data_IF_430798012797
#
_entry.id   IF_430798012797
#
_cell.length_a   1.000
_cell.length_b   1.000
_cell.length_c   1.000
_cell.angle_alpha   90.00
_cell.angle_beta   90.00
_cell.angle_gamma   90.00
#
_symmetry.space_group_name_H-M   'P 1'
#
loop_
_entity.id
_entity.type
_entity.pdbx_description
1 polymer ?
#
# COMPACT_ATOMS: atom_id res chain seq x y z
N UNK A 1 5.98 -12.44 14.73
CA UNK A 1 5.31 -11.94 14.13
C UNK A 1 4.67 -10.84 15.55
N UNK A 2 4.67 -10.24 16.06
CA UNK A 2 4.46 -9.33 16.88
C UNK A 2 4.00 -7.77 16.24
N UNK A 3 2.41 -8.16 16.29
CA UNK A 3 1.56 -6.77 16.11
C UNK A 3 2.43 -5.70 16.39
N UNK A 4 2.74 -5.80 17.84
CA UNK A 4 3.49 -4.14 18.31
C UNK A 4 4.94 -3.89 18.07
N UNK A 5 5.66 -4.52 17.26
CA UNK A 5 6.95 -4.43 17.27
C UNK A 5 7.07 -4.39 15.66
N UNK A 6 6.80 -3.03 15.37
CA UNK A 6 7.33 -2.54 13.97
C UNK A 6 8.75 -1.98 13.65
N UNK A 7 9.26 -1.93 14.69
CA UNK A 7 10.63 -1.51 14.71
C UNK A 7 11.51 -2.59 14.52
N UNK A 8 11.12 -3.61 14.40
CA UNK A 8 11.84 -4.82 13.91
C UNK A 8 12.62 -4.86 12.25
N UNK A 9 13.46 -3.97 12.44
CA UNK A 9 14.04 -3.75 11.04
C UNK A 9 14.03 -4.95 10.23
N UNK A 10 13.62 -5.54 8.69
CA UNK A 10 14.31 -6.66 8.31
C UNK A 10 15.54 -6.75 7.82
N UNK A 11 16.24 -8.25 8.61
CA UNK A 11 17.36 -8.16 8.17
C UNK A 11 17.49 -9.17 6.95
N UNK A 12 18.74 -9.25 6.63
CA UNK A 12 19.35 -10.61 5.74
C UNK A 12 19.80 -10.99 6.69
N UNK A 13 19.24 -12.50 6.43
CA UNK A 13 18.76 -13.54 7.19
C UNK A 13 20.74 -13.92 7.69
N UNK A 14 21.45 -13.58 6.48
CA UNK A 14 22.92 -14.41 6.32
C UNK A 14 23.83 -13.52 6.25
N UNK A 15 23.37 -11.88 6.14
CA UNK A 15 24.48 -10.69 6.42
C UNK A 15 24.22 -10.03 7.48
N UNK A 16 23.41 -10.22 7.77
CA UNK A 16 22.85 -9.02 9.22
C UNK A 16 22.60 -7.39 9.26
N UNK A 17 22.90 -7.19 7.68
CA UNK A 17 22.36 -6.01 7.21
C UNK A 17 21.01 -5.71 7.20
N UNK A 18 20.30 -4.42 7.58
CA UNK A 18 19.32 -3.99 7.49
C UNK A 18 18.85 -3.56 5.82
N UNK A 19 17.47 -4.72 5.43
CA UNK A 19 16.62 -4.26 3.88
C UNK A 19 16.21 -2.88 3.92
N UNK A 20 16.63 -1.72 3.52
CA UNK A 20 16.12 -0.49 3.39
C UNK A 20 15.68 -0.86 1.87
N UNK A 21 14.36 -1.12 0.87
CA UNK A 21 13.93 -1.27 -0.07
C UNK A 21 14.11 0.80 -0.59
N UNK A 22 14.94 0.95 -2.05
CA UNK A 22 14.72 2.26 -2.48
C UNK A 22 13.72 2.52 -3.31
N UNK A 23 12.74 1.15 -3.90
CA UNK A 23 11.73 0.93 -5.15
C UNK A 23 11.30 -0.31 -5.11
N UNK A 24 10.25 -0.34 -6.23
CA UNK A 24 9.53 -1.60 -6.49
C UNK A 24 8.41 -1.94 -5.57
N UNK A 25 8.03 -2.97 -5.84
CA UNK A 25 6.72 -3.74 -5.23
C UNK A 25 7.37 -3.54 -3.56
N UNK A 26 8.59 -3.83 -3.36
CA UNK A 26 8.79 -4.19 -1.88
C UNK A 26 8.80 -2.77 -0.71
N UNK A 27 9.00 -1.48 -1.40
CA UNK A 27 9.20 -0.65 -1.07
C UNK A 27 7.80 -0.03 -0.38
N UNK A 28 7.01 -0.38 -1.91
CA UNK A 28 5.49 0.08 -1.44
C UNK A 28 4.74 -0.81 -0.32
N UNK A 29 5.23 -2.18 -0.21
CA UNK A 29 4.92 -2.69 1.16
C UNK A 29 5.18 -2.38 2.35
N UNK A 30 6.66 -1.80 2.52
CA UNK A 30 7.20 -0.82 3.83
C UNK A 30 6.56 0.37 3.87
N UNK A 31 6.19 1.30 2.81
CA UNK A 31 5.64 2.33 2.95
C UNK A 31 3.82 2.07 3.78
N UNK A 32 3.75 0.81 3.19
CA UNK A 32 1.95 0.52 3.37
C UNK A 32 1.79 -0.02 4.82
N UNK A 33 2.86 -0.78 5.44
CA UNK A 33 3.15 -0.72 7.02
C UNK A 33 3.77 0.34 8.18
N UNK A 34 4.63 0.50 7.32
CA UNK A 34 5.47 1.59 8.02
C UNK A 34 4.60 3.18 8.55
N UNK A 35 3.97 3.54 7.19
CA UNK A 35 3.63 4.85 7.43
C UNK A 35 2.50 5.21 7.11
N UNK A 36 1.53 4.35 6.22
CA UNK A 36 -0.27 4.16 6.44
C UNK A 36 -0.72 3.54 7.14
N UNK A 37 -0.31 2.53 7.36
CA UNK A 37 -1.16 1.77 8.59
C UNK A 37 -0.98 2.46 9.71
N UNK A 38 0.03 2.64 10.44
CA UNK A 38 0.28 3.42 11.48
C UNK A 38 -0.31 4.45 11.73
N UNK A 39 -0.48 5.66 10.41
CA UNK A 39 -0.91 6.59 10.20
C UNK A 39 -2.77 6.83 10.35
N UNK A 40 -3.23 5.59 9.95
CA UNK A 40 -4.84 5.61 10.46
C UNK A 40 -5.19 4.89 11.36
N UNK A 41 -4.15 4.20 12.36
CA UNK A 41 -4.27 3.26 13.70
C UNK A 41 -3.94 4.71 14.43
N UNK A 42 -3.00 5.31 14.00
CA UNK A 42 -3.45 6.90 15.43
C UNK A 42 -4.39 8.04 15.46
N UNK A 43 -4.61 7.92 14.47
CA UNK A 43 -6.43 8.86 13.82
C UNK A 43 -7.49 7.92 14.52
N UNK A 44 -7.53 6.55 14.85
CA UNK A 44 -8.37 5.61 15.46
C UNK A 44 -8.35 5.56 16.86
N UNK A 45 -6.86 5.86 17.23
CA UNK A 45 -6.62 6.03 18.68
C UNK A 45 -6.73 7.03 19.47
N UNK A 46 -6.94 8.21 18.12
CA UNK A 46 -6.97 9.44 19.13
C UNK A 46 -8.79 9.13 19.20
N UNK A 47 -9.14 8.82 18.06
CA UNK A 47 -10.71 9.26 18.33
C UNK A 47 -11.13 7.93 19.82
N UNK A 48 -10.93 6.75 19.62
CA UNK A 48 -10.72 6.21 20.92
C UNK A 48 -10.63 6.70 21.96
N UNK A 49 -9.45 7.08 22.39
CA UNK A 49 -9.29 8.08 23.09
C UNK A 49 -10.11 8.51 23.94
N UNK A 50 -10.50 9.80 22.97
CA UNK A 50 -11.59 11.11 23.34
C UNK A 50 -12.83 10.82 23.19
N UNK A 51 -13.42 8.98 22.92
CA UNK A 51 -14.64 8.91 22.89
C UNK A 51 -14.51 7.98 24.01
N UNK A 52 -13.69 7.75 25.07
CA UNK A 52 -13.69 7.09 26.20
C UNK A 52 -13.28 8.21 27.41
N UNK A 53 -12.87 9.11 27.34
CA UNK A 53 -12.60 10.39 28.03
C UNK A 53 -13.94 11.48 27.71
N UNK A 54 -14.38 11.39 26.94
CA UNK A 54 -16.02 11.98 26.75
C UNK A 54 -17.50 11.42 27.67
N UNK A 55 -17.01 9.89 27.32
CA UNK A 55 -18.21 8.99 27.97
C UNK A 55 -18.14 8.87 29.47
N UNK A 56 -16.58 8.83 29.58
CA UNK A 56 -16.05 8.55 31.29
C UNK A 56 -16.67 9.97 32.07
N UNK A 57 -16.50 11.10 31.46
CA UNK A 57 -16.92 12.86 32.07
C UNK A 57 -18.56 12.97 31.84
N UNK A 58 -19.04 12.03 31.20
CA UNK A 58 -20.56 11.96 31.42
C UNK A 58 -20.92 10.92 31.97
N UNK A 59 -20.56 9.93 32.31
CA UNK A 59 -20.67 8.70 32.96
C UNK A 59 -20.80 9.15 34.72
N UNK A 60 -19.71 9.71 34.87
CA UNK A 60 -18.96 10.59 36.23
C UNK A 60 -20.50 11.05 36.66
N UNK A 61 -20.90 11.82 35.88
CA UNK A 61 -21.60 13.22 36.35
C UNK A 61 -23.34 12.20 36.31
N UNK A 62 -23.45 10.82 36.47
CA UNK A 62 -24.69 10.56 36.49
C UNK A 62 -24.92 9.83 38.01
N UNK A 63 -25.86 9.22 37.91
CA UNK A 63 -26.12 8.53 39.21
C UNK A 63 -26.57 7.04 38.99
N UNK A 64 -26.00 6.22 39.83
CA UNK A 64 -26.37 4.69 39.67
C UNK A 64 -27.78 3.88 40.48
N UNK A 65 -27.91 2.88 40.17
CA UNK A 65 -29.46 2.60 40.97
C UNK A 65 -28.94 2.66 42.77
N UNK A 66 -30.05 3.56 43.16
CA UNK A 66 -30.27 3.94 44.23
C UNK A 66 -28.77 4.20 45.45
N UNK A 67 -27.89 4.84 44.42
CA UNK A 67 -26.67 5.68 44.67
C UNK A 67 -27.25 7.31 45.04
N UNK A 68 -27.05 7.74 46.34
CA UNK A 68 -27.21 9.29 46.56
C UNK A 68 -26.29 10.39 46.18
N UNK A 69 -25.00 9.38 46.01
CA UNK A 69 -23.82 10.42 45.34
C UNK A 69 -23.50 10.02 43.88
N UNK A 70 -23.22 11.10 42.88
CA UNK A 70 -22.57 11.01 41.53
C UNK A 70 -21.45 9.60 41.58
N UNK A 71 -21.65 9.01 40.55
CA UNK A 71 -20.76 7.76 40.41
C UNK A 71 -19.24 8.50 40.03
N UNK A 72 -18.37 7.39 41.25
CA UNK A 72 -17.18 7.70 41.10
C UNK A 72 -16.64 6.94 39.81
N UNK A 73 -16.88 5.86 39.14
CA UNK A 73 -16.34 4.55 38.54
C UNK A 73 -16.66 5.39 36.92
N UNK A 74 -15.15 4.94 36.58
CA UNK A 74 -15.21 5.22 34.64
C UNK A 74 -15.84 4.01 33.97
N UNK A 75 -16.60 4.30 33.02
CA UNK A 75 -17.14 3.42 32.26
C UNK A 75 -16.13 2.54 31.37
N UNK A 76 -15.27 3.26 30.75
CA UNK A 76 -14.41 2.38 30.53
C UNK A 76 -13.12 2.88 30.80
N UNK A 77 -12.14 2.04 31.34
CA UNK A 77 -10.47 1.68 31.84
C UNK A 77 -9.69 3.07 30.86
N UNK A 78 -8.98 4.00 31.68
CA UNK A 78 -8.37 4.43 30.64
C UNK A 78 -6.62 4.07 30.23
N UNK A 79 -6.42 3.90 28.94
CA UNK A 79 -5.48 2.29 28.69
C UNK A 79 -4.03 3.24 29.07
N UNK A 80 -3.08 2.17 30.26
CA UNK A 80 -2.29 2.65 30.01
C UNK A 80 -1.32 2.16 29.07
N UNK A 81 -0.84 2.16 28.15
CA UNK A 81 0.33 2.12 26.81
C UNK A 81 -0.06 2.08 25.69
N UNK A 82 0.71 1.69 24.77
CA UNK A 82 0.82 1.79 23.43
C UNK A 82 -0.38 0.71 22.57
N UNK A 83 -1.19 0.15 23.29
CA UNK A 83 -2.11 -0.68 23.12
C UNK A 83 -3.23 -0.16 23.38
N UNK A 84 -4.14 0.68 22.61
CA UNK A 84 -5.14 1.37 22.96
C UNK A 84 -6.57 1.07 23.21
N UNK A 85 -7.10 0.05 23.25
CA UNK A 85 -7.88 -1.02 22.92
C UNK A 85 -8.97 -0.16 24.07
N UNK A 86 -10.06 -0.15 23.47
CA UNK A 86 -11.46 0.32 24.31
C UNK A 86 -11.76 -0.97 25.26
N UNK A 87 -11.35 -0.82 27.03
CA UNK A 87 -11.70 -1.56 27.98
C UNK A 87 -12.93 -1.10 28.40
N UNK A 88 -13.65 -1.81 28.74
CA UNK A 88 -15.02 -1.54 29.65
C UNK A 88 -14.51 -1.95 31.03
N UNK A 89 -14.73 -0.90 32.39
CA UNK A 89 -14.18 -0.87 33.57
C UNK A 89 -15.33 -2.34 33.98
N UNK A 90 -14.64 -3.79 34.43
CA UNK A 90 -14.88 -4.82 34.74
C UNK A 90 -16.07 -4.97 36.26
N UNK A 91 -16.00 -3.55 36.82
CA UNK A 91 -17.03 -3.61 38.04
C UNK A 91 -18.21 -2.99 37.55
N UNK A 92 -18.27 -2.50 36.36
CA UNK A 92 -19.34 -2.52 35.81
C UNK A 92 -20.12 -3.54 35.00
N UNK A 93 -19.66 -4.52 35.24
CA UNK A 93 -20.67 -5.70 35.06
C UNK A 93 -21.38 -6.02 35.80
N UNK A 94 -21.69 -5.63 36.83
CA UNK A 94 -22.92 -5.25 37.66
C UNK A 94 -23.41 -4.23 36.87
N UNK A 95 -25.13 -4.34 36.41
CA UNK A 95 -25.68 -3.34 35.59
C UNK A 95 -26.36 -2.40 36.59
N UNK A 96 -26.17 -2.91 37.72
CA UNK A 96 -26.68 -1.54 38.64
C UNK A 96 -26.03 -0.27 39.50
N UNK A 97 -24.62 -0.55 38.82
CA UNK A 97 -23.51 0.49 38.85
C UNK A 97 -23.35 1.24 37.85
N UNK A 98 -24.39 1.25 36.81
CA UNK A 98 -24.07 1.82 35.55
C UNK A 98 -24.81 3.20 35.63
N UNK A 99 -24.15 4.61 35.60
CA UNK A 99 -24.49 5.74 36.29
C UNK A 99 -25.62 6.18 34.72
N UNK A 100 -26.78 6.39 35.12
CA UNK A 100 -27.85 6.35 33.90
C UNK A 100 -28.48 7.26 33.98
N UNK A 101 -29.05 7.98 35.33
CA UNK A 101 -29.68 9.23 35.30
C UNK A 101 -28.79 9.92 36.29
N UNK A 102 -29.73 11.54 35.56
CA UNK A 102 -29.03 12.28 35.95
C UNK A 102 -29.25 13.08 37.52
N UNK A 103 -30.47 12.74 38.12
CA UNK A 103 -31.37 12.98 39.34
C UNK A 103 -30.65 11.88 40.52
N UNK A 104 -30.60 11.87 42.13
CA UNK A 104 -30.34 10.59 42.52
C UNK A 104 -31.57 10.29 42.70
N UNK A 105 -31.89 8.91 43.37
CA UNK A 105 -32.83 7.99 43.72
C UNK A 105 -34.02 8.37 42.60
N UNK A 106 -34.12 8.13 41.20
CA UNK A 106 -34.44 8.37 39.92
C UNK A 106 -34.74 6.84 38.94
N UNK A 107 -35.58 5.88 39.92
CA UNK A 107 -35.74 4.94 39.10
C UNK A 107 -36.41 4.91 37.80
N UNK A 108 -35.96 4.33 36.75
CA UNK A 108 -36.04 4.51 35.09
C UNK A 108 -35.47 6.06 34.59
N UNK A 109 -35.14 6.44 34.97
CA UNK A 109 -34.38 7.60 34.56
C UNK A 109 -33.11 7.44 33.57
N UNK A 110 -33.00 7.52 32.12
CA UNK A 110 -32.12 7.50 31.23
C UNK A 110 -31.67 8.08 30.80
N UNK A 111 -31.92 9.54 31.47
CA UNK A 111 -31.55 10.83 30.90
C UNK A 111 -29.66 11.14 30.66
N UNK A 112 -29.05 10.50 31.77
CA UNK A 112 -27.33 10.41 31.38
C UNK A 112 -26.95 9.40 29.98
N UNK A 113 -27.49 8.34 30.04
CA UNK A 113 -27.35 7.25 29.04
C UNK A 113 -27.87 7.97 27.98
N UNK A 114 -29.03 9.09 27.80
CA UNK A 114 -29.00 9.70 25.98
C UNK A 114 -28.29 10.89 25.71
N UNK A 115 -27.42 11.36 27.41
CA UNK A 115 -26.73 12.67 27.21
C UNK A 115 -25.07 11.33 26.26
N UNK A 116 -25.04 10.13 26.71
CA UNK A 116 -24.11 9.54 26.06
C UNK A 116 -24.20 8.67 24.69
N UNK A 117 -25.41 8.62 24.64
CA UNK A 117 -25.65 8.62 23.25
C UNK A 117 -25.73 9.46 21.98
N UNK A 118 -25.83 10.76 22.35
CA UNK A 118 -25.83 12.23 21.52
C UNK A 118 -24.25 12.59 21.72
N UNK A 119 -23.59 11.49 22.36
CA UNK A 119 -22.07 12.62 22.12
C UNK A 119 -21.70 12.05 20.62
N UNK A 120 -22.20 10.73 20.21
CA UNK A 120 -21.94 10.41 18.79
C UNK A 120 -22.09 12.20 17.89
N UNK A 121 -22.88 12.75 18.51
CA UNK A 121 -23.29 14.09 17.22
C UNK A 121 -22.52 15.18 18.05
N UNK A 122 -21.79 15.09 18.93
CA UNK A 122 -21.28 16.35 19.63
C UNK A 122 -20.07 16.42 18.86
N UNK A 123 -19.76 17.79 18.77
CA UNK A 123 -18.59 18.67 18.33
C UNK A 123 -17.05 18.20 19.02
N UNK A 124 -16.20 17.83 19.19
CA UNK A 124 -14.88 17.50 20.03
C UNK A 124 -14.30 18.31 19.39
N UNK A 125 -13.75 19.43 19.60
CA UNK A 125 -12.46 20.08 19.28
C UNK A 125 -11.01 19.58 18.97
N UNK A 126 -10.83 18.68 19.59
CA UNK A 126 -9.42 17.87 19.39
C UNK A 126 -9.97 16.38 18.52
N UNK A 127 -11.11 16.52 18.03
CA UNK A 127 -10.75 16.13 16.84
C UNK A 127 -11.41 16.68 15.45
N UNK A 128 -10.40 18.08 15.76
CA UNK A 128 -10.80 19.07 14.20
C UNK A 128 -12.26 19.95 14.55
N UNK A 129 -13.20 19.86 15.93
CA UNK A 129 -14.23 20.46 16.01
C UNK A 129 -15.29 19.41 14.96
N UNK A 130 -14.84 17.87 14.99
CA UNK A 130 -15.99 17.07 14.11
C UNK A 130 -16.68 16.51 15.86
N UNK A 131 -17.76 15.99 14.85
CA UNK A 131 -18.55 14.83 15.69
C UNK A 131 -17.39 13.12 15.65
N UNK A 132 -17.97 12.32 15.89
CA UNK A 132 -17.30 11.05 16.17
C UNK A 132 -17.64 10.52 14.96
N UNK A 133 -18.91 10.32 14.31
CA UNK A 133 -19.32 10.22 12.98
C UNK A 133 -18.70 11.30 11.74
N UNK A 134 -18.33 12.05 11.71
CA UNK A 134 -17.66 13.25 11.17
C UNK A 134 -16.32 12.77 11.04
N UNK A 135 -15.55 12.58 12.28
CA UNK A 135 -14.37 11.92 11.59
C UNK A 135 -13.83 10.49 11.19
N UNK A 136 -15.12 9.69 11.23
CA UNK A 136 -14.85 8.56 10.79
C UNK A 136 -14.97 8.28 8.94
N UNK A 137 -16.16 9.22 9.23
CA UNK A 137 -16.10 9.37 7.28
C UNK A 137 -15.19 9.88 6.59
N UNK A 138 -14.80 11.32 7.20
CA UNK A 138 -13.41 11.24 6.90
C UNK A 138 -12.12 11.02 6.33
N UNK A 139 -11.88 9.90 7.46
CA UNK A 139 -11.05 9.08 7.62
C UNK A 139 -11.14 8.00 6.49
N UNK A 140 -12.11 7.13 5.79
CA UNK A 140 -12.59 6.49 5.12
C UNK A 140 -12.57 7.39 3.73
N UNK A 141 -13.24 8.63 3.43
CA UNK A 141 -13.01 9.22 2.41
C UNK A 141 -11.83 9.60 2.01
N UNK A 142 -11.07 9.90 3.13
CA UNK A 142 -9.00 9.73 2.62
C UNK A 142 -8.88 8.99 2.18
N UNK A 143 -8.76 7.86 3.05
CA UNK A 143 -8.56 5.91 2.31
C UNK A 143 -8.62 6.17 0.92
N UNK A 144 -9.92 6.53 0.98
CA UNK A 144 -10.29 5.85 -0.31
C UNK A 144 -10.15 7.29 -1.73
N UNK A 145 -9.84 8.49 -1.00
CA UNK A 145 -8.28 9.02 -2.17
C UNK A 145 -7.94 8.69 -2.45
N UNK A 146 -6.62 8.64 -1.55
CA UNK A 146 -5.40 7.82 -1.45
C UNK A 146 -5.38 6.39 -2.16
N UNK A 147 -6.42 5.54 -1.75
CA UNK A 147 -6.02 4.34 -2.75
C UNK A 147 -6.16 4.42 -4.37
N UNK A 148 -7.26 5.27 -4.13
CA UNK A 148 -7.67 6.22 -5.99
C UNK A 148 -6.52 6.28 -6.65
N UNK A 149 -5.60 7.42 -5.81
CA UNK A 149 -4.30 8.41 -6.21
C UNK A 149 -3.52 6.71 -6.23
N UNK A 150 -3.18 5.76 -5.72
CA UNK A 150 -2.02 5.07 -5.75
C UNK A 150 -2.63 4.27 -6.90
N UNK A 151 -3.56 3.61 -7.40
CA UNK A 151 -4.19 3.05 -8.17
C UNK A 151 -3.61 3.32 -9.57
N UNK A 152 -4.32 4.82 -9.62
CA UNK A 152 -3.95 5.51 -11.39
C UNK A 152 -2.44 5.83 -10.99
N UNK A 153 -1.64 5.75 -10.14
CA UNK A 153 -0.34 6.14 -10.05
C UNK A 153 0.54 4.90 -10.77
N UNK A 154 -0.20 3.45 -10.22
CA UNK A 154 0.27 2.33 -10.92
C UNK A 154 -0.09 1.95 -12.22
N UNK A 155 -1.31 2.27 -12.55
CA UNK A 155 -1.87 2.31 -13.90
C UNK A 155 -0.51 3.42 -14.98
N UNK A 156 -0.69 4.38 -14.34
CA UNK A 156 0.34 5.31 -15.12
C UNK A 156 1.50 4.69 -15.47
N UNK A 157 2.45 4.48 -14.46
CA UNK A 157 3.77 3.68 -14.25
C UNK A 157 3.53 2.48 -15.60
N UNK A 158 2.86 1.69 -15.26
CA UNK A 158 2.77 0.33 -15.98
C UNK A 158 2.35 0.78 -17.77
N UNK A 159 1.76 1.72 -18.21
CA UNK A 159 1.69 2.63 -19.35
C UNK A 159 3.01 3.00 -19.47
N UNK A 160 3.52 3.84 -18.74
CA UNK A 160 4.88 4.53 -18.81
C UNK A 160 5.70 3.24 -19.79
N UNK A 161 5.80 1.84 -18.66
CA UNK A 161 6.38 0.89 -18.67
C UNK A 161 6.58 -0.17 -20.57
N UNK A 162 4.98 0.21 -20.45
CA UNK A 162 4.61 -0.67 -22.04
C UNK A 162 5.13 0.14 -22.89
N UNK A 163 4.99 1.43 -22.91
CA UNK A 163 5.24 2.92 -24.43
C UNK A 163 7.02 2.77 -24.23
N UNK A 164 7.60 2.35 -23.20
CA UNK A 164 8.89 2.15 -23.06
C UNK A 164 9.44 1.02 -24.10
N UNK A 165 8.68 -0.13 -23.47
CA UNK A 165 9.06 -2.04 -23.88
C UNK A 165 8.89 -1.86 -26.15
N UNK A 166 7.96 -1.38 -26.15
CA UNK A 166 7.16 -0.45 -27.46
C UNK A 166 8.59 -0.01 -28.48
N UNK A 167 8.89 1.34 -27.86
CA UNK A 167 9.97 1.66 -28.26
C UNK A 167 10.90 0.90 -28.35
N UNK A 168 11.71 0.32 -27.19
CA UNK A 168 12.31 -0.74 -27.15
C UNK A 168 12.43 -1.53 -28.52
N UNK A 169 11.52 -2.58 -28.66
CA UNK A 169 11.48 -3.43 -29.65
C UNK A 169 11.26 -2.30 -31.12
N UNK A 170 10.99 -1.28 -31.36
CA UNK A 170 10.57 -0.52 -32.70
C UNK A 170 12.36 -0.28 -32.80
N UNK A 171 13.44 -0.23 -31.82
CA UNK A 171 14.45 0.10 -32.75
C UNK A 171 15.52 -1.24 -32.12
N UNK A 172 15.18 -1.86 -31.02
CA UNK A 172 16.30 -3.17 -31.38
C UNK A 172 15.49 -4.54 -32.01
N UNK A 173 14.29 -4.34 -32.58
CA UNK A 173 13.47 -5.61 -33.29
C UNK A 173 14.04 -5.55 -34.60
N UNK A 174 14.78 -7.09 -34.86
CA UNK A 174 14.86 -7.31 -35.73
C UNK A 174 13.82 -7.15 -37.19
N UNK A 175 13.58 -6.91 -38.11
CA UNK A 175 12.54 -7.11 -39.35
C UNK A 175 12.98 -8.48 -39.92
N UNK A 176 11.83 -9.91 -39.22
CA UNK A 176 12.23 -10.78 -40.70
C UNK A 176 12.38 -10.45 -41.86
N UNK A 177 11.86 -9.65 -42.58
CA UNK A 177 11.38 -9.54 -43.61
C UNK A 177 12.91 -8.88 -44.49
N UNK A 178 13.65 -8.05 -43.66
CA UNK A 178 14.92 -7.33 -43.96
C UNK A 178 15.76 -8.34 -43.57
N UNK A 179 15.51 -9.17 -42.90
CA UNK A 179 16.88 -10.21 -42.43
C UNK A 179 16.82 -11.17 -43.54
N UNK A 180 15.37 -11.59 -44.32
CA UNK A 180 14.98 -12.17 -45.05
C UNK A 180 15.92 -11.98 -46.52
N UNK A 181 15.30 -10.81 -46.60
CA UNK A 181 16.08 -10.06 -47.80
C UNK A 181 17.47 -10.08 -47.73
N UNK A 182 17.99 -9.71 -46.76
CA UNK A 182 20.12 -9.89 -46.51
C UNK A 182 20.30 -11.51 -47.07
N UNK A 183 19.76 -11.98 -46.48
CA UNK A 183 19.82 -13.67 -46.41
C UNK A 183 20.15 -13.95 -47.84
N UNK A 184 18.93 -13.41 -48.60
CA UNK A 184 18.69 -13.63 -50.30
C UNK A 184 19.62 -13.27 -51.04
N UNK A 185 20.05 -11.53 -50.48
CA UNK A 185 21.73 -10.90 -50.89
C UNK A 185 22.46 -11.44 -50.81
N UNK A 186 22.86 -12.01 -49.59
CA UNK A 186 23.99 -12.63 -49.28
C UNK A 186 24.01 -13.82 -50.07
N UNK A 187 23.08 -14.91 -50.27
CA UNK A 187 23.12 -16.02 -50.93
C UNK A 187 23.30 -15.92 -52.76
N UNK A 188 22.47 -14.83 -53.28
CA UNK A 188 22.86 -14.52 -54.57
C UNK A 188 24.36 -13.80 -54.45
N UNK A 189 25.01 -12.73 -53.98
CA UNK A 189 26.40 -12.74 -53.76
C UNK A 189 26.94 -13.68 -53.63
N UNK A 190 26.92 -14.40 -52.89
CA UNK A 190 27.94 -15.64 -52.62
C UNK A 190 27.75 -16.62 -53.86
N UNK A 191 26.84 -16.78 -54.55
CA UNK A 191 26.53 -17.86 -56.17
C UNK A 191 27.34 -17.02 -56.97
N UNK A 192 26.99 -15.21 -57.16
CA UNK A 192 28.26 -14.69 -57.87
C UNK A 192 29.41 -14.99 -58.03
N UNK A 193 30.01 -14.76 -56.60
CA UNK A 193 31.44 -15.17 -56.46
C UNK A 193 32.01 -16.85 -56.67
N UNK A 194 30.97 -17.29 -56.75
CA UNK A 194 31.47 -19.17 -56.93
C UNK A 194 31.39 -18.93 -58.33
N UNK A 195 30.53 -18.06 -59.18
CA UNK A 195 30.97 -18.11 -60.80
C UNK A 195 32.03 -17.72 -61.38
N UNK A 196 32.29 -16.43 -60.35
CA UNK A 196 33.03 -15.98 -60.40
C UNK A 196 34.48 -16.89 -60.24
N UNK A 197 34.88 -16.96 -59.55
CA UNK A 197 35.76 -18.68 -59.01
C UNK A 197 35.94 -19.15 -60.28
N UNK A 198 34.72 -19.58 -60.65
CA UNK A 198 34.80 -20.65 -61.49
C UNK A 198 35.48 -20.32 -62.83
N UNK A 199 35.00 -18.89 -63.83
CA UNK A 199 35.66 -18.30 -64.43
C UNK A 199 36.84 -18.05 -64.66
N UNK A 200 37.41 -17.26 -63.15
CA UNK A 200 38.92 -17.09 -63.28
C UNK A 200 39.46 -18.78 -63.07
N UNK A 201 39.02 -19.72 -63.29
CA UNK A 201 39.51 -21.25 -62.82
C UNK A 201 39.69 -21.10 -64.11
N UNK A 202 38.52 -21.37 -64.89
CA UNK A 202 38.48 -21.49 -66.76
C UNK A 202 40.08 -20.77 -67.21
N UNK A 203 39.68 -19.36 -66.82
CA UNK A 203 41.30 -18.62 -67.60
C UNK A 203 42.49 -19.06 -67.51
N UNK A 204 42.35 -19.15 -65.67
CA UNK A 204 43.84 -20.06 -65.38
C UNK A 204 43.90 -21.50 -66.06
N UNK A 205 43.02 -22.14 -65.97
CA UNK A 205 43.29 -23.59 -66.99
C UNK A 205 43.73 -23.21 -68.53
N UNK A 206 42.94 -22.01 -69.19
CA UNK A 206 43.44 -21.16 -70.59
C UNK A 206 44.80 -20.99 -70.24
N UNK A 207 45.48 -20.10 -69.74
CA UNK A 207 46.44 -19.51 -69.58
C UNK A 207 47.85 -20.57 -69.50
N UNK A 208 47.28 -21.61 -68.15
CA UNK A 208 48.53 -22.51 -68.57
C UNK A 208 48.30 -23.74 -69.03
N UNK A 209 47.43 -23.77 -69.57
CA UNK A 209 47.44 -25.37 -70.08
C UNK A 209 47.29 -24.98 -71.81
N UNK A 210 46.64 -24.15 -72.11
CA UNK A 210 46.11 -24.12 -73.81
C UNK A 210 47.20 -22.75 -74.56
N UNK A 211 47.83 -21.62 -73.66
CA UNK A 211 48.74 -20.99 -74.08
C UNK A 211 50.21 -21.46 -74.20
N UNK A 212 50.82 -22.34 -73.50
CA UNK A 212 51.77 -23.01 -73.05
C UNK A 212 52.35 -23.99 -74.20
N UNK A 213 51.40 -24.51 -75.19
CA UNK A 213 51.22 -25.72 -75.60
C UNK A 213 51.18 -25.04 -77.59
N UNK A 214 52.73 -24.36 -77.54
CA UNK A 214 53.21 -23.96 -79.26
C UNK A 214 54.46 -24.34 -79.24
N UNK A 215 54.56 -25.48 -79.87
CA UNK A 215 55.96 -26.94 -79.82
C UNK A 215 55.47 -28.04 -79.99
N UNK A 216 54.90 -28.79 -81.09
CA UNK A 216 55.11 -29.81 -82.03
C UNK A 216 54.77 -29.92 -82.91
#
# INVERSE_FOLDING_TARGET
>A
FDVNDISDNIMFKDMGYELIPNGGELKGLFNARDIIIPQYLNKLEQMAGRLIVEVNAIHKNGYSLGADEKCDLEFFAIPSGDNSLIAVNPVLADVEKIAAATEPDAPGDGSNALKIAQLRYKKIPDLGNASVDDFTDSMIAILGVEAQEAIRMAENQQLLLTQIEYRRESVSGVSLDEELTNMIKFQHAYNSAARMVTAIDEMLDVVVNRMGIVGR
#
